data_IF_118507771214
#
_entry.id   IF_118507771214
#
_cell.length_a   1.000
_cell.length_b   1.000
_cell.length_c   1.000
_cell.angle_alpha   90.00
_cell.angle_beta   90.00
_cell.angle_gamma   90.00
#
_symmetry.space_group_name_H-M   'P 1'
#
loop_
_entity.id
_entity.type
_entity.pdbx_description
1 polymer ?
2 non-polymer ?
3 water ?
#
# COMPACT_ATOMS: atom_id res chain seq x y z
N UNK A 1 -6.73 18.26 9.57
CA UNK A 1 -6.82 17.62 8.24
C UNK A 1 -5.76 16.51 8.16
N UNK A 2 -6.18 15.28 7.81
CA UNK A 2 -5.25 14.18 7.44
C UNK A 2 -5.68 13.63 6.08
N UNK A 3 -4.69 13.43 5.23
CA UNK A 3 -4.84 12.80 3.90
C UNK A 3 -4.64 11.29 4.03
N UNK A 4 -5.18 10.52 3.08
CA UNK A 4 -4.88 9.08 2.95
C UNK A 4 -3.38 8.88 2.68
N UNK A 5 -2.73 9.82 2.01
CA UNK A 5 -1.27 9.83 1.76
C UNK A 5 -0.51 9.74 3.08
N UNK A 6 -0.85 10.65 3.99
CA UNK A 6 -0.31 10.67 5.37
C UNK A 6 -0.60 9.34 6.06
N UNK A 7 -1.86 8.91 6.04
CA UNK A 7 -2.29 7.70 6.83
C UNK A 7 -1.61 6.44 6.28
N UNK A 8 -1.68 6.24 4.97
CA UNK A 8 -1.13 5.06 4.25
C UNK A 8 0.39 5.01 4.35
N UNK A 9 1.05 6.17 4.28
CA UNK A 9 2.52 6.29 4.40
C UNK A 9 2.93 5.88 5.81
N UNK A 10 2.22 6.34 6.82
CA UNK A 10 2.52 6.00 8.23
C UNK A 10 2.47 4.49 8.42
N UNK A 11 1.52 3.79 7.81
CA UNK A 11 1.46 2.31 8.06
C UNK A 11 2.17 1.53 6.93
N UNK A 12 2.92 2.19 6.06
CA UNK A 12 3.62 1.50 4.97
C UNK A 12 4.55 0.42 5.55
N UNK A 13 5.34 0.66 6.61
CA UNK A 13 6.23 -0.38 7.16
C UNK A 13 5.52 -1.51 7.90
N UNK A 14 4.20 -1.40 8.11
CA UNK A 14 3.37 -2.41 8.81
C UNK A 14 2.84 -3.48 7.86
N UNK A 15 3.03 -3.34 6.55
CA UNK A 15 2.42 -4.30 5.59
C UNK A 15 2.98 -5.70 5.79
N UNK A 16 4.27 -5.83 6.09
CA UNK A 16 4.82 -7.18 6.32
C UNK A 16 3.96 -7.86 7.39
N UNK A 17 3.83 -7.21 8.55
CA UNK A 17 3.07 -7.69 9.71
C UNK A 17 1.61 -7.85 9.34
N UNK A 18 1.02 -6.89 8.59
CA UNK A 18 -0.45 -6.97 8.36
C UNK A 18 -0.81 -8.19 7.52
N UNK A 19 0.11 -8.65 6.67
CA UNK A 19 -0.11 -9.73 5.71
C UNK A 19 0.40 -11.06 6.30
N UNK A 20 1.43 -11.05 7.15
CA UNK A 20 2.01 -12.30 7.70
C UNK A 20 1.74 -12.51 9.20
N UNK A 21 1.37 -11.47 9.94
CA UNK A 21 1.29 -11.52 11.42
C UNK A 21 2.66 -11.57 12.06
N UNK A 22 2.74 -12.11 13.26
CA UNK A 22 3.97 -12.18 14.10
C UNK A 22 4.14 -10.91 14.89
N UNK A 23 5.29 -10.24 14.75
CA UNK A 23 5.63 -9.05 15.54
C UNK A 23 5.82 -7.86 14.61
N UNK A 24 5.13 -6.73 14.80
CA UNK A 24 5.45 -5.51 14.04
C UNK A 24 6.90 -5.02 14.26
N UNK A 25 7.50 -4.48 13.20
CA UNK A 25 8.83 -3.81 13.23
C UNK A 25 8.76 -2.52 14.07
N UNK A 26 9.92 -2.12 14.57
CA UNK A 26 10.06 -0.84 15.31
C UNK A 26 9.50 0.28 14.44
N UNK A 27 9.85 0.32 13.16
CA UNK A 27 9.38 1.40 12.24
C UNK A 27 7.87 1.28 12.09
N UNK A 28 7.32 0.08 12.04
CA UNK A 28 5.85 -0.08 11.99
C UNK A 28 5.25 0.57 13.23
N UNK A 29 5.74 0.21 14.42
CA UNK A 29 5.20 0.82 15.68
C UNK A 29 5.38 2.35 15.68
N UNK A 30 6.51 2.87 15.17
CA UNK A 30 6.71 4.35 15.07
C UNK A 30 5.63 4.95 14.16
N UNK A 31 5.27 4.21 13.13
CA UNK A 31 4.21 4.57 12.19
C UNK A 31 2.86 4.67 12.90
N UNK A 32 2.55 3.68 13.73
CA UNK A 32 1.26 3.59 14.46
C UNK A 32 1.22 4.74 15.46
N UNK A 33 2.31 4.96 16.14
CA UNK A 33 2.44 6.19 16.99
C UNK A 33 2.18 7.48 16.18
N UNK A 34 2.69 7.62 14.95
CA UNK A 34 2.46 8.82 14.13
C UNK A 34 0.98 8.92 13.86
N UNK A 35 0.34 7.81 13.57
CA UNK A 35 -1.11 7.80 13.27
C UNK A 35 -1.90 8.35 14.47
N UNK A 36 -1.60 7.86 15.67
CA UNK A 36 -2.25 8.33 16.90
C UNK A 36 -1.99 9.83 17.06
N UNK A 37 -0.75 10.29 16.91
CA UNK A 37 -0.52 11.74 17.16
C UNK A 37 -1.19 12.61 16.09
N UNK A 38 -1.59 12.07 14.95
CA UNK A 38 -2.17 12.94 13.90
C UNK A 38 -3.72 12.87 13.91
N UNK A 39 -4.32 12.09 14.79
CA UNK A 39 -5.80 11.92 14.79
C UNK A 39 -6.44 12.40 16.10
N UNK A 40 -6.08 13.58 16.59
CA UNK A 40 -6.65 14.14 17.82
C UNK A 40 -8.09 14.60 17.67
N UNK A 41 -8.56 14.96 16.48
CA UNK A 41 -9.98 15.41 16.37
C UNK A 41 -10.84 14.26 15.85
N UNK A 42 -12.12 14.28 16.16
CA UNK A 42 -13.09 13.34 15.54
C UNK A 42 -12.99 13.35 13.99
N UNK A 43 -12.82 14.51 13.34
CA UNK A 43 -12.77 14.54 11.85
C UNK A 43 -11.58 13.70 11.37
N UNK A 44 -10.44 13.85 12.03
CA UNK A 44 -9.18 13.17 11.62
C UNK A 44 -9.33 11.69 11.88
N UNK A 45 -9.98 11.29 12.98
CA UNK A 45 -10.16 9.84 13.29
C UNK A 45 -11.08 9.23 12.24
N UNK A 46 -12.15 9.91 11.89
CA UNK A 46 -13.05 9.40 10.84
C UNK A 46 -12.31 9.38 9.50
N UNK A 47 -11.57 10.42 9.15
CA UNK A 47 -10.78 10.45 7.89
C UNK A 47 -9.78 9.29 7.94
N UNK A 48 -9.11 9.07 9.06
CA UNK A 48 -8.08 7.99 9.13
C UNK A 48 -8.80 6.66 8.88
N UNK A 49 -9.89 6.46 9.59
CA UNK A 49 -10.65 5.19 9.55
C UNK A 49 -11.02 4.92 8.07
N UNK A 50 -11.53 5.92 7.34
CA UNK A 50 -11.95 5.75 5.94
C UNK A 50 -10.74 5.35 5.08
N UNK A 51 -9.64 6.09 5.17
CA UNK A 51 -8.35 5.78 4.50
C UNK A 51 -7.97 4.31 4.75
N UNK A 52 -8.09 3.84 5.99
CA UNK A 52 -7.55 2.49 6.34
C UNK A 52 -8.53 1.41 5.89
N UNK A 53 -9.82 1.74 5.88
CA UNK A 53 -10.87 0.91 5.28
C UNK A 53 -10.58 0.69 3.80
N UNK A 54 -10.36 1.76 3.06
CA UNK A 54 -10.08 1.72 1.60
C UNK A 54 -8.80 0.90 1.36
N UNK A 55 -7.80 1.04 2.22
CA UNK A 55 -6.49 0.35 2.06
C UNK A 55 -6.66 -1.14 2.30
N UNK A 56 -7.36 -1.51 3.36
CA UNK A 56 -7.69 -2.92 3.69
C UNK A 56 -8.51 -3.56 2.55
N UNK A 57 -9.44 -2.82 1.93
CA UNK A 57 -10.21 -3.30 0.77
C UNK A 57 -9.27 -3.56 -0.44
N UNK A 58 -8.30 -2.69 -0.72
CA UNK A 58 -7.43 -2.81 -1.91
C UNK A 58 -6.32 -3.86 -1.66
N UNK A 59 -5.81 -3.96 -0.46
CA UNK A 59 -4.72 -4.92 -0.12
C UNK A 59 -5.33 -6.22 0.39
N UNK A 60 -5.58 -7.12 -0.52
CA UNK A 60 -6.33 -8.37 -0.26
C UNK A 60 -5.50 -9.34 0.64
N UNK A 61 -4.20 -9.18 0.80
CA UNK A 61 -3.42 -10.11 1.64
C UNK A 61 -3.46 -9.69 3.12
N UNK A 62 -4.17 -8.62 3.47
CA UNK A 62 -4.22 -8.17 4.90
C UNK A 62 -5.02 -9.19 5.71
N UNK A 63 -4.42 -9.68 6.80
CA UNK A 63 -5.11 -10.55 7.78
C UNK A 63 -5.92 -9.66 8.74
N UNK A 64 -7.22 -9.85 8.85
CA UNK A 64 -8.06 -9.02 9.75
C UNK A 64 -7.56 -9.16 11.20
N UNK A 65 -7.17 -10.38 11.60
CA UNK A 65 -6.63 -10.60 12.96
C UNK A 65 -5.47 -9.65 13.17
N UNK A 66 -4.50 -9.62 12.26
CA UNK A 66 -3.26 -8.81 12.39
C UNK A 66 -3.63 -7.34 12.47
N UNK A 67 -4.54 -6.90 11.60
CA UNK A 67 -5.00 -5.48 11.59
C UNK A 67 -5.55 -5.08 12.98
N UNK A 68 -6.40 -5.92 13.57
CA UNK A 68 -7.10 -5.63 14.84
C UNK A 68 -6.12 -5.64 16.01
N UNK A 69 -5.00 -6.36 15.92
CA UNK A 69 -3.99 -6.50 16.99
C UNK A 69 -2.87 -5.48 16.80
N UNK A 70 -2.81 -4.73 15.70
CA UNK A 70 -1.60 -3.89 15.40
C UNK A 70 -1.39 -2.90 16.54
N UNK A 71 -2.42 -2.13 16.96
CA UNK A 71 -2.18 -1.08 17.99
C UNK A 71 -1.77 -1.69 19.34
N UNK A 72 -2.46 -2.74 19.75
CA UNK A 72 -2.14 -3.56 20.95
C UNK A 72 -0.68 -4.02 20.91
N UNK A 73 -0.23 -4.60 19.80
CA UNK A 73 1.17 -5.18 19.75
C UNK A 73 2.20 -4.05 19.70
N UNK A 74 1.79 -2.85 19.29
CA UNK A 74 2.69 -1.68 19.29
C UNK A 74 2.62 -0.95 20.61
N UNK A 75 1.74 -1.31 21.54
CA UNK A 75 1.65 -0.54 22.79
C UNK A 75 0.99 0.83 22.57
N UNK A 76 0.22 0.98 21.53
CA UNK A 76 -0.41 2.30 21.20
C UNK A 76 -1.91 2.20 21.44
N UNK A 77 -2.45 3.18 22.16
CA UNK A 77 -3.92 3.31 22.33
C UNK A 77 -4.43 4.04 21.09
N UNK A 78 -4.73 3.27 20.04
CA UNK A 78 -5.10 3.88 18.76
C UNK A 78 -6.59 3.65 18.58
N UNK A 79 -7.30 4.77 18.58
CA UNK A 79 -8.77 4.90 18.60
C UNK A 79 -9.33 4.87 17.16
N UNK A 80 -8.74 4.06 16.29
CA UNK A 80 -9.15 3.91 14.86
C UNK A 80 -9.02 2.43 14.50
N UNK A 81 -10.15 1.73 14.19
CA UNK A 81 -10.08 0.35 13.73
C UNK A 81 -9.60 0.26 12.28
N UNK A 82 -9.04 -0.88 11.93
CA UNK A 82 -8.44 -1.15 10.59
C UNK A 82 -9.16 -2.41 10.07
N UNK A 83 -10.13 -2.22 9.17
CA UNK A 83 -10.94 -3.29 8.54
C UNK A 83 -11.74 -2.73 7.38
N UNK A 84 -11.93 -3.54 6.33
CA UNK A 84 -12.70 -3.13 5.13
C UNK A 84 -14.22 -3.03 5.45
N UNK A 85 -14.66 -3.49 6.62
CA UNK A 85 -16.10 -3.61 7.00
C UNK A 85 -16.53 -2.64 8.11
N UNK A 86 -15.69 -1.67 8.51
CA UNK A 86 -16.01 -0.84 9.70
C UNK A 86 -16.93 0.29 9.25
N UNK A 87 -17.84 0.66 10.12
CA UNK A 87 -18.64 1.89 9.91
C UNK A 87 -17.89 3.06 10.57
N UNK A 88 -17.21 3.84 9.73
CA UNK A 88 -16.27 4.89 10.17
C UNK A 88 -17.06 6.04 10.77
N UNK A 89 -18.34 6.18 10.40
CA UNK A 89 -19.23 7.26 10.91
C UNK A 89 -19.60 7.05 12.40
N UNK A 90 -19.49 5.82 12.90
CA UNK A 90 -19.86 5.47 14.30
C UNK A 90 -18.69 5.69 15.25
N UNK A 91 -17.52 6.10 14.75
CA UNK A 91 -16.30 6.34 15.56
C UNK A 91 -16.42 7.66 16.33
N UNK A 92 -16.09 7.62 17.62
CA UNK A 92 -16.04 8.78 18.53
C UNK A 92 -14.79 9.60 18.23
N UNK B 1 -11.63 -4.45 -17.18
CA UNK B 1 -10.44 -3.76 -16.63
C UNK B 1 -10.07 -4.37 -15.26
N UNK B 2 -8.80 -4.76 -15.09
CA UNK B 2 -8.20 -5.21 -13.80
C UNK B 2 -8.46 -4.14 -12.75
N UNK B 3 -8.69 -4.54 -11.52
CA UNK B 3 -9.02 -3.63 -10.40
C UNK B 3 -7.74 -3.07 -9.77
N UNK B 4 -7.82 -1.91 -9.11
CA UNK B 4 -6.68 -1.42 -8.28
C UNK B 4 -6.39 -2.44 -7.14
N UNK B 5 -7.43 -3.15 -6.64
CA UNK B 5 -7.25 -4.23 -5.66
C UNK B 5 -6.28 -5.30 -6.15
N UNK B 6 -6.49 -5.79 -7.35
CA UNK B 6 -5.64 -6.78 -8.04
C UNK B 6 -4.25 -6.20 -8.22
N UNK B 7 -4.15 -5.00 -8.77
CA UNK B 7 -2.82 -4.37 -9.09
C UNK B 7 -2.01 -4.12 -7.80
N UNK B 8 -2.64 -3.48 -6.83
CA UNK B 8 -2.01 -3.11 -5.54
C UNK B 8 -1.66 -4.37 -4.72
N UNK B 9 -2.51 -5.39 -4.76
CA UNK B 9 -2.27 -6.66 -4.03
C UNK B 9 -1.04 -7.33 -4.62
N UNK B 10 -0.95 -7.41 -5.95
CA UNK B 10 0.22 -7.99 -6.63
C UNK B 10 1.52 -7.29 -6.19
N UNK B 11 1.55 -5.98 -6.04
CA UNK B 11 2.82 -5.29 -5.66
C UNK B 11 2.96 -5.04 -4.17
N UNK B 12 2.05 -5.54 -3.34
CA UNK B 12 2.15 -5.33 -1.88
C UNK B 12 3.50 -5.80 -1.35
N UNK B 13 4.00 -7.00 -1.70
CA UNK B 13 5.30 -7.48 -1.21
C UNK B 13 6.49 -6.71 -1.80
N UNK B 14 6.24 -5.76 -2.70
CA UNK B 14 7.34 -4.95 -3.31
C UNK B 14 7.62 -3.68 -2.50
N UNK B 15 6.76 -3.33 -1.54
CA UNK B 15 6.89 -2.02 -0.86
C UNK B 15 8.18 -1.90 -0.07
N UNK B 16 8.68 -3.00 0.50
CA UNK B 16 9.97 -2.93 1.25
C UNK B 16 11.04 -2.43 0.27
N UNK B 17 11.12 -3.06 -0.90
CA UNK B 17 12.10 -2.73 -1.96
C UNK B 17 11.77 -1.33 -2.51
N UNK B 18 10.50 -1.02 -2.73
CA UNK B 18 10.17 0.29 -3.38
C UNK B 18 10.59 1.49 -2.54
N UNK B 19 10.63 1.31 -1.22
CA UNK B 19 10.94 2.37 -0.23
C UNK B 19 12.44 2.30 0.15
N UNK B 20 13.08 1.11 0.15
CA UNK B 20 14.49 0.99 0.60
C UNK B 20 15.48 0.74 -0.53
N UNK B 21 15.05 0.30 -1.73
CA UNK B 21 15.98 -0.28 -2.70
C UNK B 21 16.48 -1.66 -2.27
N UNK B 22 17.65 -2.04 -2.78
CA UNK B 22 18.29 -3.35 -2.60
C UNK B 22 17.77 -4.34 -3.62
N UNK B 23 17.31 -5.49 -3.15
CA UNK B 23 16.88 -6.61 -4.01
C UNK B 23 15.42 -6.90 -3.72
N UNK B 24 14.52 -6.95 -4.73
CA UNK B 24 13.14 -7.38 -4.49
C UNK B 24 13.01 -8.81 -3.96
N UNK B 25 11.99 -9.03 -3.12
CA UNK B 25 11.64 -10.36 -2.55
C UNK B 25 11.10 -11.28 -3.63
N UNK B 26 11.28 -12.57 -3.41
CA UNK B 26 10.70 -13.64 -4.29
C UNK B 26 9.24 -13.29 -4.58
N UNK B 27 8.45 -13.01 -3.54
CA UNK B 27 6.99 -12.78 -3.71
C UNK B 27 6.82 -11.48 -4.45
N UNK B 28 7.70 -10.49 -4.24
CA UNK B 28 7.68 -9.24 -5.02
C UNK B 28 7.85 -9.57 -6.51
N UNK B 29 8.88 -10.33 -6.90
CA UNK B 29 9.04 -10.68 -8.34
C UNK B 29 7.84 -11.49 -8.86
N UNK B 30 7.28 -12.40 -8.07
CA UNK B 30 6.10 -13.19 -8.47
C UNK B 30 4.94 -12.23 -8.73
N UNK B 31 4.83 -11.20 -7.92
CA UNK B 31 3.78 -10.20 -8.04
C UNK B 31 3.95 -9.39 -9.31
N UNK B 32 5.20 -9.03 -9.67
CA UNK B 32 5.47 -8.22 -10.88
C UNK B 32 5.15 -9.07 -12.09
N UNK B 33 5.57 -10.33 -12.06
CA UNK B 33 5.13 -11.31 -13.09
C UNK B 33 3.61 -11.36 -13.20
N UNK B 34 2.85 -11.36 -12.10
CA UNK B 34 1.37 -11.44 -12.16
C UNK B 34 0.88 -10.18 -12.85
N UNK B 35 1.47 -9.04 -12.54
CA UNK B 35 1.09 -7.75 -13.14
C UNK B 35 1.23 -7.82 -14.66
N UNK B 36 2.37 -8.32 -15.14
CA UNK B 36 2.61 -8.51 -16.58
C UNK B 36 1.51 -9.41 -17.17
N UNK B 37 1.20 -10.53 -16.55
CA UNK B 37 0.24 -11.48 -17.16
C UNK B 37 -1.18 -10.89 -17.17
N UNK B 38 -1.50 -9.90 -16.32
CA UNK B 38 -2.90 -9.39 -16.24
C UNK B 38 -3.08 -8.11 -17.11
N UNK B 39 -2.05 -7.63 -17.77
CA UNK B 39 -2.07 -6.36 -18.54
C UNK B 39 -1.82 -6.57 -20.05
N UNK B 40 -2.41 -7.59 -20.68
CA UNK B 40 -2.26 -7.80 -22.11
C UNK B 40 -3.04 -6.80 -22.97
N UNK B 41 -4.11 -6.18 -22.49
CA UNK B 41 -4.88 -5.29 -23.39
C UNK B 41 -4.48 -3.86 -23.09
N UNK B 42 -4.66 -2.97 -24.06
CA UNK B 42 -4.58 -1.51 -23.78
C UNK B 42 -5.43 -1.09 -22.56
N UNK B 43 -6.68 -1.55 -22.43
CA UNK B 43 -7.54 -1.13 -21.30
C UNK B 43 -6.87 -1.47 -19.96
N UNK B 44 -6.32 -2.68 -19.87
CA UNK B 44 -5.71 -3.21 -18.63
C UNK B 44 -4.43 -2.42 -18.35
N UNK B 45 -3.64 -2.09 -19.37
CA UNK B 45 -2.39 -1.30 -19.15
C UNK B 45 -2.74 0.09 -18.65
N UNK B 46 -3.76 0.71 -19.26
CA UNK B 46 -4.28 2.00 -18.80
C UNK B 46 -4.71 1.90 -17.34
N UNK B 47 -5.55 0.91 -17.03
CA UNK B 47 -6.07 0.68 -15.68
C UNK B 47 -4.88 0.51 -14.74
N UNK B 48 -3.93 -0.36 -15.09
CA UNK B 48 -2.80 -0.65 -14.18
C UNK B 48 -2.03 0.65 -13.96
N UNK B 49 -1.71 1.36 -15.03
CA UNK B 49 -0.94 2.62 -14.92
C UNK B 49 -1.63 3.57 -13.93
N UNK B 50 -2.94 3.83 -14.09
CA UNK B 50 -3.74 4.71 -13.17
C UNK B 50 -3.57 4.22 -11.71
N UNK B 51 -3.90 2.95 -11.45
CA UNK B 51 -3.83 2.32 -10.10
C UNK B 51 -2.44 2.54 -9.49
N UNK B 52 -1.40 2.37 -10.27
CA UNK B 52 -0.01 2.42 -9.71
C UNK B 52 0.41 3.86 -9.50
N UNK B 53 -0.12 4.78 -10.34
CA UNK B 53 0.08 6.23 -10.14
C UNK B 53 -0.59 6.63 -8.82
N UNK B 54 -1.82 6.24 -8.58
CA UNK B 54 -2.54 6.54 -7.32
C UNK B 54 -1.79 5.95 -6.11
N UNK B 55 -1.26 4.73 -6.23
CA UNK B 55 -0.48 4.05 -5.14
C UNK B 55 0.80 4.82 -4.83
N UNK B 56 1.55 5.14 -5.86
CA UNK B 56 2.81 5.91 -5.78
C UNK B 56 2.55 7.30 -5.17
N UNK B 57 1.43 7.96 -5.51
CA UNK B 57 1.00 9.24 -4.90
C UNK B 57 0.76 9.04 -3.39
N UNK B 58 0.07 8.00 -2.96
CA UNK B 58 -0.31 7.84 -1.53
C UNK B 58 0.90 7.34 -0.70
N UNK B 59 1.77 6.52 -1.28
CA UNK B 59 2.89 5.90 -0.52
C UNK B 59 4.12 6.77 -0.70
N UNK B 60 4.29 7.70 0.22
CA UNK B 60 5.26 8.81 0.09
C UNK B 60 6.71 8.29 0.17
N UNK B 61 6.92 7.09 0.75
CA UNK B 61 8.27 6.54 0.91
C UNK B 61 8.81 5.94 -0.38
N UNK B 62 8.00 5.81 -1.41
CA UNK B 62 8.45 5.12 -2.66
C UNK B 62 9.56 5.93 -3.33
N UNK B 63 10.68 5.27 -3.59
CA UNK B 63 11.81 5.88 -4.30
C UNK B 63 11.57 5.67 -5.79
N UNK B 64 11.54 6.74 -6.57
CA UNK B 64 11.32 6.60 -8.03
C UNK B 64 12.42 5.70 -8.65
N UNK B 65 13.66 5.89 -8.26
CA UNK B 65 14.75 5.03 -8.77
C UNK B 65 14.37 3.55 -8.58
N UNK B 66 13.91 3.15 -7.38
CA UNK B 66 13.57 1.73 -7.12
C UNK B 66 12.40 1.31 -7.98
N UNK B 67 11.39 2.18 -8.13
CA UNK B 67 10.20 1.87 -8.94
C UNK B 67 10.62 1.58 -10.38
N UNK B 68 11.48 2.40 -10.95
CA UNK B 68 11.86 2.31 -12.37
C UNK B 68 12.78 1.10 -12.61
N UNK B 69 13.43 0.57 -11.58
CA UNK B 69 14.32 -0.62 -11.66
C UNK B 69 13.56 -1.90 -11.29
N UNK B 70 12.31 -1.83 -10.82
CA UNK B 70 11.62 -3.01 -10.23
C UNK B 70 11.56 -4.13 -11.28
N UNK B 71 11.03 -3.85 -12.46
CA UNK B 71 10.82 -4.91 -13.49
C UNK B 71 12.14 -5.49 -13.98
N UNK B 72 13.14 -4.66 -14.26
CA UNK B 72 14.52 -5.06 -14.59
C UNK B 72 15.08 -6.00 -13.51
N UNK B 73 15.00 -5.64 -12.23
CA UNK B 73 15.58 -6.46 -11.15
C UNK B 73 14.81 -7.78 -10.98
N UNK B 74 13.54 -7.81 -11.38
CA UNK B 74 12.73 -9.04 -11.29
C UNK B 74 12.88 -9.84 -12.57
N UNK B 75 13.57 -9.32 -13.58
CA UNK B 75 13.72 -10.01 -14.88
C UNK B 75 12.42 -10.10 -15.62
N UNK B 76 11.53 -9.12 -15.41
CA UNK B 76 10.17 -9.08 -16.01
C UNK B 76 10.13 -7.93 -17.04
N UNK B 77 9.74 -8.21 -18.27
CA UNK B 77 9.53 -7.15 -19.29
C UNK B 77 8.16 -6.55 -19.00
N UNK B 78 8.11 -5.56 -18.12
CA UNK B 78 6.81 -4.97 -17.71
C UNK B 78 6.68 -3.60 -18.36
N UNK B 79 5.68 -3.50 -19.23
CA UNK B 79 5.36 -2.35 -20.11
C UNK B 79 4.50 -1.30 -19.42
N UNK B 80 4.64 -1.11 -18.09
CA UNK B 80 3.87 -0.09 -17.30
C UNK B 80 4.81 0.56 -16.29
N UNK B 81 5.11 1.88 -16.41
CA UNK B 81 5.92 2.58 -15.41
C UNK B 81 5.12 2.85 -14.12
N UNK B 82 5.86 3.02 -13.03
CA UNK B 82 5.31 3.19 -11.66
C UNK B 82 5.87 4.53 -11.16
N UNK B 83 5.04 5.58 -11.16
CA UNK B 83 5.43 6.94 -10.72
C UNK B 83 4.19 7.81 -10.56
N UNK B 84 4.23 8.75 -9.61
CA UNK B 84 3.13 9.71 -9.36
C UNK B 84 3.06 10.74 -10.51
N UNK B 85 4.10 10.80 -11.39
CA UNK B 85 4.30 11.86 -12.42
C UNK B 85 4.16 11.33 -13.86
N UNK B 86 3.72 10.08 -14.06
CA UNK B 86 3.66 9.51 -15.43
C UNK B 86 2.37 9.99 -16.09
N UNK B 87 2.46 10.24 -17.39
CA UNK B 87 1.26 10.49 -18.20
C UNK B 87 0.73 9.15 -18.71
N UNK B 88 -0.33 8.67 -18.07
CA UNK B 88 -0.90 7.32 -18.32
C UNK B 88 -1.56 7.32 -19.71
N UNK B 89 -1.97 8.49 -20.21
CA UNK B 89 -2.62 8.60 -21.55
C UNK B 89 -1.61 8.47 -22.70
N UNK B 90 -0.32 8.61 -22.43
CA UNK B 90 0.75 8.53 -23.46
C UNK B 90 1.29 7.10 -23.58
N UNK B 91 0.76 6.18 -22.78
CA UNK B 91 1.18 4.76 -22.72
C UNK B 91 0.44 4.02 -23.83
N UNK B 92 1.16 3.14 -24.54
CA UNK B 92 0.60 2.19 -25.55
C UNK B 92 -0.14 1.03 -24.83
#
# INVERSE_FOLDING_TARGET
AVSCGQVDTSLTPCLTYLTKGGTPSTQCCSGVRSLKSMTGTKADRQAACNCLKQAAARYQGIKDAAAAALSQKCGVQLSVPISRKTDCSKIS
AVSCGQVDTSLTPCLTYLTKGGTPSTQCCSGVRSLKSMTGTKADRQAACNCLKQAAARYQGIKDAAAAALSQKCGVQLSVPISRKTDCSKIS
#
